data_IF_959331392924
#
_entry.id   IF_959331392924
#
_cell.length_a   1.000
_cell.length_b   1.000
_cell.length_c   1.000
_cell.angle_alpha   90.00
_cell.angle_beta   90.00
_cell.angle_gamma   90.00
#
_symmetry.space_group_name_H-M   'P 1'
#
loop_
_entity.id
_entity.type
_entity.pdbx_description
1 polymer ?
#
# COMPACT_ATOMS: atom_id res chain seq x y z
N UNK A 1 -65.32 -67.71 -1.00
CA UNK A 1 -64.23 -67.28 -0.15
C UNK A 1 -63.07 -66.54 -1.74
N UNK A 2 -63.00 -65.85 -2.34
CA UNK A 2 -62.78 -64.77 -2.99
C UNK A 2 -61.42 -64.24 -3.07
N UNK A 3 -59.71 -64.97 -3.44
CA UNK A 3 -58.83 -63.92 -3.16
C UNK A 3 -58.56 -62.63 -3.92
N UNK A 4 -58.41 -61.86 -3.67
CA UNK A 4 -58.20 -60.49 -4.57
C UNK A 4 -56.71 -60.64 -5.09
N UNK A 5 -56.77 -60.35 -6.03
CA UNK A 5 -54.78 -60.26 -5.94
C UNK A 5 -54.44 -58.72 -6.84
N UNK A 6 -54.34 -58.20 -5.80
CA UNK A 6 -53.64 -56.95 -6.11
C UNK A 6 -52.20 -56.82 -7.54
N UNK A 7 -52.33 -56.74 -8.62
CA UNK A 7 -51.00 -56.24 -9.25
C UNK A 7 -50.70 -54.61 -8.83
N UNK A 8 -49.49 -54.45 -8.39
CA UNK A 8 -48.65 -53.42 -8.36
C UNK A 8 -48.00 -53.59 -9.42
N UNK A 9 -48.27 -52.31 -10.19
CA UNK A 9 -47.18 -51.46 -11.14
C UNK A 9 -46.29 -50.57 -10.85
N UNK A 10 -45.01 -51.28 -11.12
CA UNK A 10 -43.43 -50.67 -10.68
C UNK A 10 -43.81 -49.28 -12.06
N UNK A 11 -43.71 -48.00 -11.84
CA UNK A 11 -43.45 -46.76 -12.40
C UNK A 11 -42.00 -46.55 -12.16
N UNK A 12 -41.27 -47.19 -13.61
CA UNK A 12 -39.78 -46.15 -13.06
C UNK A 12 -39.71 -45.04 -13.84
N UNK A 13 -39.51 -44.27 -12.89
CA UNK A 13 -38.85 -42.77 -13.09
C UNK A 13 -37.42 -42.78 -13.83
N UNK A 14 -37.41 -42.42 -15.24
CA UNK A 14 -35.87 -42.07 -15.64
C UNK A 14 -35.49 -41.21 -14.78
N UNK A 15 -34.47 -41.40 -14.08
CA UNK A 15 -33.86 -39.35 -13.53
C UNK A 15 -32.82 -38.93 -14.88
N UNK A 16 -33.08 -38.40 -15.74
CA UNK A 16 -32.40 -37.45 -16.72
C UNK A 16 -31.21 -36.73 -15.99
N UNK A 17 -30.26 -37.27 -16.26
CA UNK A 17 -29.14 -36.36 -15.32
C UNK A 17 -28.35 -35.63 -16.32
N UNK A 18 -29.12 -34.53 -16.27
CA UNK A 18 -28.55 -32.93 -16.73
C UNK A 18 -27.05 -32.70 -16.33
N UNK A 19 -26.40 -32.74 -17.18
CA UNK A 19 -24.92 -31.93 -17.00
C UNK A 19 -25.22 -30.49 -17.05
N UNK A 20 -24.97 -30.43 -15.95
CA UNK A 20 -24.91 -28.64 -15.28
C UNK A 20 -23.14 -28.64 -15.87
N UNK A 21 -23.34 -27.93 -17.22
CA UNK A 21 -22.08 -27.12 -17.96
C UNK A 21 -21.84 -26.07 -16.93
N UNK A 22 -20.90 -26.26 -15.99
CA UNK A 22 -20.35 -24.77 -15.19
C UNK A 22 -19.71 -24.21 -15.70
N UNK A 23 -20.34 -22.78 -16.09
CA UNK A 23 -19.73 -21.90 -16.75
C UNK A 23 -18.63 -21.16 -15.82
N UNK A 24 -17.56 -21.95 -16.39
CA UNK A 24 -16.35 -21.07 -15.88
C UNK A 24 -16.46 -19.42 -16.03
N UNK A 25 -16.85 -18.97 -15.02
CA UNK A 25 -17.06 -17.56 -14.85
C UNK A 25 -15.29 -17.31 -14.82
N UNK A 26 -15.01 -16.96 -16.02
CA UNK A 26 -14.01 -16.14 -16.12
C UNK A 26 -13.48 -15.07 -15.43
N UNK A 27 -12.34 -14.87 -14.50
CA UNK A 27 -11.95 -13.49 -13.87
C UNK A 27 -12.03 -12.26 -14.90
N UNK A 28 -12.45 -11.44 -14.51
CA UNK A 28 -12.67 -10.20 -15.06
C UNK A 28 -11.73 -9.54 -15.44
N UNK A 29 -10.75 -9.29 -16.56
CA UNK A 29 -9.63 -8.73 -16.65
C UNK A 29 -9.22 -7.49 -15.84
N UNK A 30 -8.26 -7.18 -15.24
CA UNK A 30 -7.88 -6.45 -14.30
C UNK A 30 -8.27 -5.20 -14.97
N UNK A 31 -8.68 -4.12 -14.75
CA UNK A 31 -9.01 -2.63 -15.10
C UNK A 31 -7.78 -1.84 -15.60
N UNK A 32 -7.46 -1.61 -16.85
CA UNK A 32 -6.06 -1.06 -17.29
C UNK A 32 -6.02 0.32 -16.92
N UNK A 33 -7.40 1.14 -16.48
CA UNK A 33 -7.39 2.85 -15.71
C UNK A 33 -7.81 2.54 -14.25
N UNK A 34 -7.08 1.42 -13.64
CA UNK A 34 -7.04 1.40 -12.49
C UNK A 34 -6.00 1.11 -12.11
N UNK A 35 -5.08 2.65 -11.70
CA UNK A 35 -3.32 2.47 -11.38
C UNK A 35 -3.34 2.41 -9.66
N UNK A 36 -2.70 1.16 -9.40
CA UNK A 36 -2.10 0.71 -8.19
C UNK A 36 -0.63 0.83 -7.47
N UNK A 37 -1.19 1.73 -6.13
CA UNK A 37 0.52 1.97 -5.63
C UNK A 37 0.78 1.10 -4.62
N UNK A 38 1.94 0.67 -4.06
CA UNK A 38 2.33 -0.06 -2.68
C UNK A 38 2.91 0.94 -1.94
N UNK A 39 2.73 0.91 -0.95
CA UNK A 39 3.25 1.97 -0.05
C UNK A 39 3.56 1.49 1.14
N UNK A 40 4.62 1.27 1.66
CA UNK A 40 5.44 1.17 2.98
C UNK A 40 6.46 1.74 3.56
N UNK A 41 6.80 1.27 4.76
CA UNK A 41 7.56 2.09 5.49
C UNK A 41 7.51 2.11 6.97
N UNK A 42 8.32 3.39 7.66
CA UNK A 42 7.27 3.58 8.92
C UNK A 42 6.31 4.38 9.54
N UNK A 43 6.71 5.10 10.52
CA UNK A 43 5.48 6.15 10.91
C UNK A 43 5.30 7.21 9.83
N UNK A 44 6.09 7.88 9.80
CA UNK A 44 6.00 8.93 8.33
C UNK A 44 5.31 8.19 6.87
N UNK A 45 5.45 7.21 6.58
CA UNK A 45 3.92 6.26 5.82
C UNK A 45 3.10 5.93 6.53
N UNK A 46 3.44 5.34 7.68
CA UNK A 46 2.03 4.75 8.92
C UNK A 46 0.89 5.79 8.69
N UNK A 47 1.36 7.20 8.87
CA UNK A 47 0.42 8.78 9.65
C UNK A 47 -0.02 8.84 10.74
N UNK A 48 1.17 10.18 11.20
CA UNK A 48 1.09 10.22 12.82
C UNK A 48 0.53 11.69 12.83
N UNK A 49 0.50 12.30 12.06
CA UNK A 49 0.18 13.66 11.97
C UNK A 49 -1.69 13.77 12.87
N UNK A 50 -1.96 14.43 12.96
CA UNK A 50 -3.90 14.49 13.45
C UNK A 50 -4.56 14.77 12.00
N UNK A 51 -5.40 13.58 11.35
CA UNK A 51 -6.27 14.43 10.62
C UNK A 51 -7.39 15.16 10.58
N UNK A 52 -7.49 16.01 10.14
CA UNK A 52 -8.62 17.52 9.55
C UNK A 52 -9.63 17.50 8.74
N UNK A 53 -10.52 17.97 8.98
CA UNK A 53 -11.84 17.91 8.65
C UNK A 53 -11.54 18.17 7.27
N UNK A 54 -10.46 19.20 6.40
CA UNK A 54 -10.86 19.15 5.13
C UNK A 54 -9.79 18.20 4.56
N UNK A 55 -9.30 16.76 5.73
CA UNK A 55 -8.46 15.80 5.05
C UNK A 55 -9.44 14.96 4.87
N UNK A 56 -11.27 14.86 5.61
CA UNK A 56 -12.29 13.75 5.04
C UNK A 56 -13.06 14.45 4.06
N UNK A 57 -13.15 15.36 3.62
CA UNK A 57 -13.95 16.04 2.91
C UNK A 57 -12.75 16.15 1.42
N UNK A 58 -14.07 16.10 0.10
CA UNK A 58 -13.91 16.32 -1.06
C UNK A 58 -13.07 15.12 -1.70
N UNK A 59 -13.29 13.85 -0.74
CA UNK A 59 -12.30 12.87 -1.71
C UNK A 59 -13.12 12.16 -2.46
N UNK A 60 -12.38 12.41 -3.74
CA UNK A 60 -12.99 11.49 -5.15
C UNK A 60 -13.32 10.39 -5.11
N UNK A 61 -13.96 9.92 -5.46
CA UNK A 61 -14.47 7.76 -5.52
C UNK A 61 -13.15 7.66 -6.15
N UNK A 62 -12.49 8.18 -7.23
CA UNK A 62 -11.63 7.38 -8.34
C UNK A 62 -10.19 7.62 -7.30
N UNK A 63 -10.27 8.15 -6.19
CA UNK A 63 -9.22 7.55 -5.29
C UNK A 63 -9.44 6.74 -4.43
N UNK A 64 -9.00 5.46 -4.18
CA UNK A 64 -9.31 4.37 -3.52
C UNK A 64 -8.17 3.64 -2.56
N UNK A 65 -8.59 3.20 -1.32
CA UNK A 65 -7.47 2.37 -0.50
C UNK A 65 -8.43 1.05 -0.36
N UNK A 66 -7.18 -0.20 -0.94
CA UNK A 66 -7.47 -1.34 -0.11
C UNK A 66 -7.09 -1.38 0.91
N UNK A 67 -8.01 -1.84 2.16
CA UNK A 67 -7.83 -1.95 3.60
C UNK A 67 -6.66 -3.24 3.79
N UNK A 68 -5.47 -3.04 4.47
CA UNK A 68 -4.64 -3.99 4.08
C UNK A 68 -4.70 -4.72 5.54
N UNK A 69 -5.87 -4.33 6.61
CA UNK A 69 -6.16 -5.13 7.04
C UNK A 69 -8.26 -4.73 7.96
N UNK A 70 -8.10 -5.28 9.10
CA UNK A 70 -10.01 -5.00 9.14
C UNK A 70 -9.72 -3.71 10.21
N UNK A 71 -10.92 -2.94 9.67
CA UNK A 71 -10.84 -1.43 10.27
C UNK A 71 -12.77 -1.65 11.17
N UNK A 72 -12.43 -2.05 11.95
CA UNK A 72 -13.80 -2.10 12.66
C UNK A 72 -14.86 -1.39 12.73
N UNK A 73 -14.35 0.11 13.56
CA UNK A 73 -14.99 1.37 13.71
C UNK A 73 -16.00 2.01 12.38
N UNK A 74 -14.40 1.61 11.31
CA UNK A 74 -15.10 2.38 10.00
C UNK A 74 -15.64 1.40 8.88
N UNK A 75 -16.16 0.04 9.60
CA UNK A 75 -16.94 -0.90 8.77
C UNK A 75 -15.50 -1.85 7.38
N UNK A 76 -14.64 -1.34 7.51
CA UNK A 76 -13.56 -1.95 5.96
C UNK A 76 -12.94 -3.13 6.66
N UNK A 77 -13.35 -4.11 5.57
CA UNK A 77 -12.78 -5.23 5.78
C UNK A 77 -11.59 -5.16 5.22
N UNK A 78 -10.07 -6.06 5.35
CA UNK A 78 -9.39 -6.58 4.96
C UNK A 78 -9.39 -6.89 3.37
N UNK A 79 -9.07 -6.69 2.38
CA UNK A 79 -8.58 -7.20 0.71
C UNK A 79 -9.91 -6.20 -0.05
N UNK A 80 -10.59 -4.85 0.45
CA UNK A 80 -11.71 -4.59 -0.09
C UNK A 80 -11.12 -3.42 -0.14
N UNK A 81 -11.77 -2.45 -1.38
CA UNK A 81 -11.56 -0.91 -1.99
C UNK A 81 -12.80 -0.35 -1.06
N UNK A 82 -12.30 1.07 -1.13
CA UNK A 82 -13.11 1.95 -0.15
C UNK A 82 -12.42 3.32 -0.70
N UNK A 83 -13.84 4.32 -0.80
CA UNK A 83 -13.28 5.74 -1.33
C UNK A 83 -12.46 5.91 0.04
N UNK A 84 -11.00 6.72 -0.75
CA UNK A 84 -9.80 6.70 0.49
C UNK A 84 -9.88 7.96 1.01
N UNK A 85 -10.69 8.00 2.35
CA UNK A 85 -10.77 8.92 3.12
C UNK A 85 -9.95 8.39 4.59
N UNK A 86 -8.83 9.28 4.93
CA UNK A 86 -8.28 8.91 6.19
C UNK A 86 -8.91 8.28 7.47
N UNK A 87 -7.87 7.64 8.19
CA UNK A 87 -7.23 6.92 7.66
C UNK A 87 -6.88 5.92 6.98
N UNK A 88 -5.75 5.64 6.24
CA UNK A 88 -5.41 4.67 5.24
C UNK A 88 -4.28 3.70 5.05
N UNK A 89 -3.70 3.56 6.36
CA UNK A 89 -2.93 2.64 7.06
C UNK A 89 -3.40 1.74 7.97
N UNK A 90 -4.27 2.04 9.02
CA UNK A 90 -4.71 1.09 9.98
C UNK A 90 -5.49 2.24 10.91
N UNK A 91 -6.63 1.82 11.27
CA UNK A 91 -8.00 2.58 11.80
C UNK A 91 -7.56 3.33 13.00
N UNK A 92 -6.34 3.16 13.66
CA UNK A 92 -5.81 4.13 14.56
C UNK A 92 -4.56 4.87 14.11
N UNK A 93 -4.50 4.99 12.83
CA UNK A 93 -3.31 5.83 12.32
C UNK A 93 -3.90 7.37 12.13
N UNK A 94 -2.92 8.25 11.77
CA UNK A 94 -3.14 9.56 11.31
C UNK A 94 -2.88 9.91 9.76
N UNK A 95 -3.09 11.21 9.49
CA UNK A 95 -2.74 11.29 8.18
C UNK A 95 -1.07 11.01 7.91
N UNK A 96 -1.28 10.73 6.33
CA UNK A 96 -0.35 10.07 6.05
C UNK A 96 -0.06 10.59 4.61
N UNK A 97 1.82 10.41 3.74
CA UNK A 97 1.77 11.23 2.89
C UNK A 97 1.15 11.04 1.32
N UNK A 98 0.46 9.17 1.20
CA UNK A 98 -0.21 9.29 0.21
C UNK A 98 -2.06 9.66 0.13
N UNK A 99 -2.17 10.22 1.15
CA UNK A 99 -3.32 10.66 1.10
C UNK A 99 -3.66 11.91 -0.09
N UNK A 100 -2.30 12.89 -0.11
CA UNK A 100 -2.55 14.27 -0.82
C UNK A 100 -1.41 13.40 -2.02
N UNK A 101 -1.34 12.83 -2.35
CA UNK A 101 -0.63 11.47 -3.14
C UNK A 101 -1.47 11.56 -4.03
N UNK A 102 -2.77 10.64 -3.85
CA UNK A 102 -4.15 10.01 -4.50
C UNK A 102 -4.91 11.25 -4.98
N UNK A 103 -4.69 12.17 -3.87
CA UNK A 103 -5.35 13.19 -4.31
C UNK A 103 -4.87 13.98 -5.95
N UNK A 104 -4.10 14.42 -5.67
CA UNK A 104 -2.97 14.95 -6.15
C UNK A 104 -3.27 14.17 -7.63
N UNK A 105 -3.28 13.01 -7.68
CA UNK A 105 -3.08 12.03 -8.64
C UNK A 105 -4.49 11.73 -9.58
N UNK A 106 -5.60 11.67 -8.82
CA UNK A 106 -6.31 12.02 -9.40
C UNK A 106 -7.34 12.95 -10.09
N UNK A 107 -6.81 14.21 -9.67
CA UNK A 107 -6.83 15.73 -10.08
C UNK A 107 -5.89 16.10 -11.77
N UNK A 108 -4.86 15.37 -11.59
CA UNK A 108 -4.29 15.68 -12.96
C UNK A 108 -4.11 14.52 -13.80
N UNK A 109 -4.97 12.71 -13.70
CA UNK A 109 -5.22 12.09 -14.10
C UNK A 109 -6.27 12.38 -15.04
N UNK A 110 -6.50 11.73 -16.28
CA UNK A 110 -7.97 11.85 -17.19
C UNK A 110 -8.82 10.86 -16.09
N UNK A 111 -10.45 11.58 -16.62
CA UNK A 111 -11.23 10.71 -15.59
C UNK A 111 -11.93 9.60 -15.12
N UNK A 112 -11.23 8.83 -16.63
CA UNK A 112 -11.49 7.39 -16.68
C UNK A 112 -10.46 6.69 -15.76
N UNK A 113 -9.46 7.05 -15.37
CA UNK A 113 -8.37 6.61 -14.78
C UNK A 113 -8.78 6.45 -13.51
N UNK A 114 -8.77 5.90 -12.51
CA UNK A 114 -8.81 5.45 -10.64
C UNK A 114 -7.50 5.41 -10.10
N UNK A 115 -7.51 5.75 -9.31
CA UNK A 115 -6.12 5.42 -8.72
C UNK A 115 -6.27 4.78 -7.01
N UNK A 116 -5.89 3.89 -6.75
CA UNK A 116 -5.58 2.93 -5.42
C UNK A 116 -4.15 2.55 -4.88
N UNK A 117 -4.40 2.95 -3.67
CA UNK A 117 -3.33 2.34 -2.69
C UNK A 117 -3.32 1.36 -1.80
N UNK A 118 -2.82 0.65 -1.69
CA UNK A 118 -2.22 -0.26 -0.63
C UNK A 118 -0.98 0.04 0.55
N UNK A 119 -1.78 0.53 1.72
CA UNK A 119 -0.41 1.14 2.61
C UNK A 119 -0.34 -0.13 4.35
N UNK A 120 0.94 -0.68 3.65
CA UNK A 120 1.35 -1.27 4.86
C UNK A 120 2.82 -0.93 5.71
N UNK A 121 2.34 -0.03 6.63
CA UNK A 121 3.65 0.47 7.38
C UNK A 121 3.50 0.61 8.93
N UNK A 122 4.80 0.21 9.72
CA UNK A 122 4.55 0.42 10.88
C UNK A 122 5.65 1.76 11.78
N UNK A 123 5.24 1.93 12.75
CA UNK A 123 5.72 2.95 13.37
C UNK A 123 6.69 2.50 14.27
N UNK A 124 8.21 3.28 13.80
CA UNK A 124 9.13 2.63 14.63
C UNK A 124 9.93 1.32 13.97
N UNK A 125 9.44 0.65 12.71
CA UNK A 125 9.89 -0.66 12.17
C UNK A 125 11.42 -0.20 11.22
N UNK A 126 12.26 -1.07 11.31
CA UNK A 126 13.75 -1.34 10.25
C UNK A 126 13.15 -1.84 8.73
N UNK A 127 13.95 -1.24 8.23
CA UNK A 127 13.30 -1.75 6.73
C UNK A 127 13.35 -3.69 6.54
N UNK A 128 14.18 -4.24 7.42
CA UNK A 128 14.02 -5.72 7.67
C UNK A 128 12.54 -6.29 8.19
N UNK A 129 11.63 -5.31 8.88
CA UNK A 129 10.27 -5.54 8.72
C UNK A 129 9.52 -6.09 6.99
N UNK A 130 9.89 -5.53 5.99
CA UNK A 130 10.20 -5.92 4.62
C UNK A 130 10.88 -6.72 3.77
N UNK A 131 12.38 -7.05 4.17
CA UNK A 131 12.91 -7.91 4.04
C UNK A 131 12.43 -9.23 3.92
N UNK A 132 12.00 -10.01 2.50
CA UNK A 132 10.82 -11.26 2.57
C UNK A 132 11.78 -12.18 3.67
N UNK A 133 12.98 -12.25 3.30
CA UNK A 133 13.80 -13.50 4.32
C UNK A 133 13.94 -13.25 5.73
N UNK A 134 13.38 -11.97 6.27
CA UNK A 134 13.82 -11.57 7.70
C UNK A 134 12.37 -11.10 8.48
N UNK A 135 11.63 -10.88 7.47
CA UNK A 135 10.04 -10.08 7.90
C UNK A 135 9.30 -10.80 8.79
N UNK A 136 9.58 -12.14 8.84
CA UNK A 136 8.78 -13.38 10.36
C UNK A 136 9.45 -13.05 11.49
N UNK A 137 10.91 -13.52 10.93
CA UNK A 137 11.49 -13.20 12.05
C UNK A 137 11.75 -11.66 12.91
N UNK A 138 11.81 -11.11 12.29
CA UNK A 138 11.82 -9.33 12.37
C UNK A 138 10.40 -9.19 13.53
N UNK A 139 9.07 -9.68 13.00
CA UNK A 139 7.61 -9.53 13.82
C UNK A 139 7.81 -10.36 15.19
N UNK A 140 7.88 -11.58 14.44
CA UNK A 140 8.72 -12.74 15.67
C UNK A 140 9.26 -12.22 17.58
N UNK A 141 10.30 -11.79 16.78
CA UNK A 141 11.44 -10.83 17.84
C UNK A 141 11.30 -9.18 17.95
N UNK A 142 10.16 -8.95 17.46
CA UNK A 142 9.73 -7.43 17.74
C UNK A 142 9.70 -6.73 19.28
N UNK A 143 10.30 -5.77 19.54
CA UNK A 143 9.84 -4.96 20.86
C UNK A 143 8.61 -5.24 21.36
N UNK A 144 8.58 -5.10 22.82
CA UNK A 144 7.13 -5.06 23.58
C UNK A 144 6.07 -3.86 23.06
N UNK A 145 6.92 -2.75 22.62
CA UNK A 145 5.83 -2.15 22.03
C UNK A 145 5.46 -2.00 21.23
N UNK A 146 6.45 -2.87 20.08
CA UNK A 146 5.87 -2.54 18.39
C UNK A 146 5.09 -4.01 18.40
N UNK A 147 5.11 -4.77 19.06
CA UNK A 147 4.37 -5.94 18.88
C UNK A 147 2.60 -5.55 18.31
N UNK A 148 2.13 -4.94 19.36
CA UNK A 148 1.09 -4.43 18.86
C UNK A 148 0.51 -3.62 17.93
N UNK A 149 1.54 -3.38 17.17
CA UNK A 149 1.75 -2.88 15.71
C UNK A 149 1.18 -3.56 14.17
N UNK A 150 2.27 -4.27 14.77
CA UNK A 150 3.24 -5.34 13.55
C UNK A 150 2.41 -6.96 13.36
N UNK A 151 1.46 -7.06 14.98
CA UNK A 151 0.53 -7.81 15.08
C UNK A 151 -1.00 -8.09 13.56
N UNK A 152 -1.66 -7.03 13.51
CA UNK A 152 -2.00 -6.97 12.53
C UNK A 152 -1.50 -7.40 11.33
N UNK A 153 -0.42 -7.62 10.88
CA UNK A 153 0.23 -7.73 9.82
C UNK A 153 0.64 -9.35 9.37
N UNK A 154 -0.25 -10.05 10.70
CA UNK A 154 0.22 -11.36 10.91
C UNK A 154 1.98 -11.69 11.39
N UNK A 155 2.78 -10.95 11.96
CA UNK A 155 3.86 -10.47 12.35
C UNK A 155 5.06 -10.39 11.11
N UNK A 156 4.35 -9.95 9.89
CA UNK A 156 4.82 -10.58 8.92
C UNK A 156 4.40 -9.11 7.71
N UNK A 157 4.97 -7.82 7.81
CA UNK A 157 4.60 -6.93 6.99
C UNK A 157 5.39 -7.20 5.38
N UNK A 158 6.66 -8.06 5.17
CA UNK A 158 6.82 -8.46 3.60
C UNK A 158 5.14 -9.02 3.17
N UNK A 159 4.88 -10.33 3.83
CA UNK A 159 4.23 -10.82 3.43
C UNK A 159 2.69 -10.29 3.31
N UNK A 160 2.31 -9.73 4.26
CA UNK A 160 0.57 -8.70 4.06
C UNK A 160 0.65 -7.50 2.72
N UNK A 161 1.63 -7.00 2.23
CA UNK A 161 1.99 -6.41 1.37
C UNK A 161 2.06 -7.18 0.21
N UNK A 162 2.34 -8.07 0.11
CA UNK A 162 2.39 -9.00 -1.05
C UNK A 162 1.23 -9.74 -1.42
N UNK A 163 0.16 -10.14 -0.47
CA UNK A 163 -0.70 -10.79 -0.24
C UNK A 163 -2.06 -10.02 -0.53
N UNK A 164 -1.80 -8.23 -0.55
CA UNK A 164 -2.77 -7.44 -0.94
C UNK A 164 -2.50 -6.85 -2.06
N UNK A 165 -1.39 -6.86 -2.28
CA UNK A 165 -0.53 -6.66 -3.86
C UNK A 165 -1.11 -7.48 -5.10
N UNK A 166 -0.66 -8.97 -4.68
CA UNK A 166 -1.75 -9.66 -5.61
C UNK A 166 -3.28 -9.98 -5.20
N UNK A 167 -3.98 -9.72 -4.59
CA UNK A 167 -5.40 -9.34 -4.70
C UNK A 167 -5.68 -8.06 -5.66
N UNK A 168 -5.10 -7.26 -5.55
CA UNK A 168 -5.31 -5.55 -5.73
C UNK A 168 -4.63 -5.98 -7.36
N UNK A 169 -4.12 -6.91 -7.91
CA UNK A 169 -3.50 -7.34 -9.52
C UNK A 169 -4.80 -7.94 -10.13
N UNK A 170 -5.66 -8.29 -9.18
CA UNK A 170 -6.96 -8.94 -9.85
C UNK A 170 -7.79 -7.73 -10.45
N UNK A 171 -7.34 -6.82 -9.71
CA UNK A 171 -8.55 -5.41 -9.90
C UNK A 171 -7.92 -4.80 -10.60
N UNK A 172 -6.82 -4.09 -10.71
CA UNK A 172 -6.04 -3.14 -11.68
C UNK A 172 -4.45 -3.40 -12.08
N UNK A 173 -3.58 -2.06 -12.00
CA UNK A 173 -2.51 -2.75 -12.59
C UNK A 173 -1.74 -1.72 -11.84
N UNK A 174 -0.54 -2.18 -10.92
CA UNK A 174 0.49 -1.70 -10.47
C UNK A 174 1.09 -0.70 -11.00
N UNK A 175 1.41 0.05 -10.48
CA UNK A 175 1.90 1.32 -11.18
C UNK A 175 3.32 1.82 -10.59
N UNK A 176 3.67 1.49 -9.44
CA UNK A 176 5.10 2.11 -8.87
C UNK A 176 4.88 2.18 -7.09
N UNK A 177 5.26 1.97 -6.32
CA UNK A 177 5.78 1.26 -5.08
C UNK A 177 6.46 3.39 -4.64
N UNK A 178 5.49 3.63 -3.19
CA UNK A 178 5.89 4.49 -2.36
C UNK A 178 6.35 3.93 -0.92
N UNK A 179 8.07 4.71 -0.77
CA UNK A 179 8.52 4.17 0.62
C UNK A 179 8.87 5.36 1.40
N UNK A 180 8.63 5.52 2.97
CA UNK A 180 8.83 6.46 3.27
C UNK A 180 9.47 5.67 5.02
N UNK A 181 11.06 5.06 5.16
CA UNK A 181 11.20 4.85 6.29
C UNK A 181 13.31 5.41 6.30
N UNK A 182 13.79 5.22 7.20
CA UNK A 182 14.99 5.70 7.55
C UNK A 182 15.27 5.58 8.82
N UNK A 183 14.37 6.32 9.46
CA UNK A 183 14.42 6.97 10.90
C UNK A 183 14.87 5.77 11.76
N UNK A 184 14.79 4.61 11.87
CA UNK A 184 15.25 3.20 12.54
C UNK A 184 16.11 2.59 12.01
N UNK A 185 17.01 3.09 10.93
CA UNK A 185 17.92 2.35 10.12
C UNK A 185 19.22 3.77 9.99
N UNK A 186 19.24 4.87 10.88
CA UNK A 186 20.16 6.07 11.03
C UNK A 186 21.18 5.19 11.02
N UNK A 187 22.09 5.41 10.05
CA UNK A 187 23.37 5.86 10.15
C UNK A 187 24.09 4.39 9.65
N UNK A 188 22.99 3.33 9.00
CA UNK A 188 23.24 1.65 8.32
C UNK A 188 23.69 1.82 6.84
N UNK A 189 25.19 2.60 6.51
CA UNK A 189 25.89 2.30 5.15
C UNK A 189 24.88 1.41 3.71
N UNK A 190 24.51 0.03 4.76
CA UNK A 190 23.92 -0.67 3.64
C UNK A 190 22.46 -0.77 3.59
N UNK A 191 21.60 0.31 3.75
CA UNK A 191 20.17 0.31 4.04
C UNK A 191 19.95 0.76 2.34
N UNK A 192 20.47 1.41 1.32
CA UNK A 192 20.17 1.08 -0.08
C UNK A 192 19.88 0.04 -0.69
N UNK A 193 21.07 -0.94 0.22
CA UNK A 193 21.20 -2.18 -0.85
C UNK A 193 20.10 -3.65 -0.18
N UNK A 194 19.10 -3.19 1.28
CA UNK A 194 18.43 -3.45 1.87
C UNK A 194 17.12 -3.01 0.61
N UNK A 195 16.83 -2.17 0.51
CA UNK A 195 15.77 -1.44 -0.08
C UNK A 195 15.45 -1.67 -1.57
N UNK A 196 16.54 -2.07 -2.08
CA UNK A 196 16.91 -2.95 -3.45
C UNK A 196 16.87 -4.15 -3.49
N UNK A 197 16.78 -5.06 -2.15
CA UNK A 197 16.61 -6.25 -2.08
C UNK A 197 14.71 -6.65 -2.00
N UNK A 198 14.89 -5.79 -0.86
CA UNK A 198 12.55 -5.10 -0.69
C UNK A 198 12.17 -5.41 -2.41
N UNK A 199 12.77 -4.26 -3.19
CA UNK A 199 12.49 -3.97 -4.17
C UNK A 199 12.07 -5.26 -5.85
N UNK A 200 13.52 -5.56 -5.33
CA UNK A 200 13.55 -6.55 -6.41
C UNK A 200 12.77 -7.76 -5.92
N UNK A 201 12.63 -8.74 -4.50
CA UNK A 201 11.64 -9.74 -4.42
C UNK A 201 10.05 -9.42 -4.67
N UNK A 202 9.79 -7.97 -4.15
CA UNK A 202 8.40 -7.82 -4.53
C UNK A 202 7.74 -7.22 -6.11
N UNK A 203 9.19 -7.17 -6.80
CA UNK A 203 9.14 -7.01 -8.67
C UNK A 203 8.81 -8.34 -8.80
N UNK A 204 9.67 -9.45 -8.11
CA UNK A 204 9.62 -10.81 -8.38
C UNK A 204 8.42 -11.72 -8.56
N UNK A 205 8.28 -11.76 -7.04
CA UNK A 205 7.23 -12.38 -6.64
C UNK A 205 5.51 -11.86 -6.89
N UNK A 206 5.44 -10.83 -7.83
CA UNK A 206 4.53 -9.99 -8.29
C UNK A 206 3.94 -10.24 -9.77
N UNK A 207 5.72 -10.39 -10.14
CA UNK A 207 5.86 -10.69 -11.75
C UNK A 207 5.93 -9.34 -12.39
N UNK A 208 6.10 -8.44 -11.96
CA UNK A 208 6.54 -7.37 -12.56
C UNK A 208 6.99 -7.16 -13.32
N UNK A 209 7.17 -6.48 -14.27
CA UNK A 209 8.81 -5.14 -15.30
C UNK A 209 8.83 -4.39 -14.16
N UNK A 210 10.70 -4.36 -13.78
CA UNK A 210 11.15 -3.42 -13.28
C UNK A 210 11.62 -2.13 -13.72
N UNK A 211 11.31 -2.13 -15.01
CA UNK A 211 11.23 -1.11 -15.49
C UNK A 211 10.15 0.06 -15.44
N UNK A 212 8.94 -0.93 -15.27
CA UNK A 212 8.04 0.04 -15.46
C UNK A 212 7.22 0.07 -14.17
N UNK A 213 7.83 -0.06 -13.28
CA UNK A 213 7.66 0.40 -11.64
C UNK A 213 8.49 0.96 -10.87
N UNK A 214 8.62 2.05 -11.27
CA UNK A 214 9.88 2.77 -10.13
C UNK A 214 9.14 3.23 -8.84
N UNK A 215 10.10 3.20 -8.03
CA UNK A 215 10.24 3.02 -6.56
C UNK A 215 10.41 4.88 -6.17
N UNK A 216 9.63 5.37 -5.34
CA UNK A 216 9.67 6.81 -4.99
C UNK A 216 10.15 6.67 -3.38
N UNK A 217 11.01 7.51 -2.78
CA UNK A 217 11.55 7.31 -1.67
C UNK A 217 11.35 8.70 -0.84
N UNK A 218 11.06 9.08 0.03
CA UNK A 218 10.98 10.15 0.84
C UNK A 218 12.33 9.88 1.81
N UNK A 219 12.67 11.55 1.49
CA UNK A 219 13.57 11.99 2.66
C UNK A 219 12.92 11.77 3.77
N UNK A 220 13.66 11.43 5.00
CA UNK A 220 13.05 11.77 6.48
C UNK A 220 12.91 13.34 6.91
N UNK A 221 12.85 13.60 8.03
CA UNK A 221 12.30 15.46 8.01
C UNK A 221 14.10 15.99 8.37
N UNK A 222 13.92 16.85 6.90
CA UNK A 222 15.16 17.61 6.53
C UNK A 222 15.76 18.65 8.14
N UNK A 223 16.90 18.63 7.95
CA UNK A 223 17.94 19.68 8.68
C UNK A 223 17.20 20.83 8.69
N UNK A 224 16.83 21.40 7.85
CA UNK A 224 16.52 22.70 7.54
C UNK A 224 15.37 23.21 8.49
N UNK A 225 14.69 22.03 9.03
CA UNK A 225 13.92 22.26 10.07
C UNK A 225 13.95 21.41 11.27
N UNK A 226 15.51 21.06 11.45
CA UNK A 226 16.04 20.51 12.48
C UNK A 226 15.92 18.92 13.02
N UNK A 227 15.25 18.40 11.88
CA UNK A 227 14.89 16.44 11.59
C UNK A 227 16.36 15.96 12.55
N UNK A 228 15.54 15.34 13.15
CA UNK A 228 16.58 14.41 14.61
C UNK A 228 17.34 13.65 13.93
N UNK A 229 16.67 12.70 12.43
CA UNK A 229 16.97 12.12 11.54
C UNK A 229 18.02 11.92 10.25
N UNK A 230 17.93 13.33 10.16
CA UNK A 230 18.16 14.72 9.30
C UNK A 230 19.54 13.82 8.53
N UNK A 231 20.48 13.32 8.90
CA UNK A 231 21.70 12.25 8.31
C UNK A 231 21.47 11.03 7.93
N UNK A 232 20.14 10.53 7.56
CA UNK A 232 19.97 9.43 6.85
C UNK A 232 19.60 10.20 5.65
N UNK A 233 19.27 11.27 5.48
CA UNK A 233 19.16 11.71 3.88
C UNK A 233 20.24 11.42 3.10
N UNK A 234 21.36 11.73 3.60
CA UNK A 234 22.79 11.52 2.99
C UNK A 234 22.78 10.27 2.44
N UNK A 235 22.50 8.99 3.24
CA UNK A 235 22.13 7.59 2.57
C UNK A 235 20.83 7.41 1.96
N UNK A 236 19.74 8.03 2.38
CA UNK A 236 18.66 7.75 1.02
C UNK A 236 19.57 8.68 0.06
N UNK A 237 19.40 9.72 -0.32
CA UNK A 237 20.40 10.16 -1.69
C UNK A 237 21.50 9.21 -2.57
N UNK A 238 21.76 8.27 -1.87
CA UNK A 238 22.53 7.15 -2.62
C UNK A 238 22.02 6.34 -3.43
N UNK A 239 20.58 6.06 -2.87
CA UNK A 239 19.63 4.57 -3.14
C UNK A 239 19.29 4.93 -4.97
N UNK A 240 19.46 6.06 -5.51
CA UNK A 240 19.16 5.84 -7.05
C UNK A 240 20.39 5.36 -7.94
N UNK A 241 22.19 5.54 -6.91
CA UNK A 241 23.04 4.97 -7.49
C UNK A 241 23.01 3.22 -7.24
N UNK A 242 22.53 2.90 -5.97
CA UNK A 242 22.14 1.28 -6.20
C UNK A 242 21.13 0.60 -6.82
N UNK A 243 20.03 1.46 -6.89
CA UNK A 243 18.47 0.87 -7.89
C UNK A 243 18.22 2.24 -8.19
N UNK A 244 18.68 1.77 -9.94
CA UNK A 244 18.77 2.95 -11.16
C UNK A 244 17.22 3.71 -11.22
N UNK A 245 15.82 2.34 -11.00
CA UNK A 245 14.73 2.74 -11.23
C UNK A 245 14.33 3.71 -9.54
N UNK A 246 14.72 4.21 -8.72
CA UNK A 246 14.20 4.61 -7.95
C UNK A 246 14.47 6.36 -8.20
N UNK A 247 13.78 7.11 -7.38
CA UNK A 247 13.51 8.59 -6.80
C UNK A 247 13.53 8.74 -5.30
N UNK A 248 14.64 9.69 -5.47
CA UNK A 248 14.08 10.97 -4.00
C UNK A 248 13.35 11.71 -3.92
N UNK A 249 12.38 12.15 -3.08
CA UNK A 249 11.59 13.04 -2.93
C UNK A 249 12.04 13.64 -1.57
N UNK A 250 12.04 14.86 -1.99
CA UNK A 250 12.99 15.80 -0.86
C UNK A 250 11.78 16.65 -0.13
N UNK A 251 12.80 16.42 1.19
CA UNK A 251 11.33 16.74 1.97
C UNK A 251 11.94 18.21 2.85
N UNK A 252 12.70 18.64 2.10
CA UNK A 252 13.57 20.35 2.01
C UNK A 252 12.02 21.46 2.34
N UNK A 253 11.87 21.97 3.36
CA UNK A 253 11.08 22.54 3.49
C UNK A 253 9.33 22.27 4.09
N UNK A 254 9.82 20.96 4.19
CA UNK A 254 8.54 20.58 4.96
C UNK A 254 7.96 20.52 6.53
N UNK A 255 6.98 20.95 6.93
CA UNK A 255 6.65 21.31 8.27
C UNK A 255 6.69 19.98 9.09
N UNK A 256 7.35 20.10 10.11
CA UNK A 256 7.53 18.98 11.26
C UNK A 256 6.31 19.23 12.64
N UNK A 257 6.43 18.27 13.36
CA UNK A 257 5.47 18.27 14.52
C UNK A 257 7.00 18.89 15.25
N UNK A 258 6.40 19.14 16.87
CA UNK A 258 6.84 19.16 17.93
C UNK A 258 8.58 17.98 18.04
N UNK A 259 8.41 17.24 17.94
CA UNK A 259 9.13 16.25 18.07
C UNK A 259 10.61 15.78 17.00
N UNK A 260 10.59 16.73 16.04
CA UNK A 260 11.20 17.10 14.75
C UNK A 260 11.41 15.87 14.01
N UNK A 261 11.00 14.75 14.29
CA UNK A 261 10.93 13.32 13.77
C UNK A 261 9.66 12.94 12.85
N UNK A 262 8.64 13.81 13.10
CA UNK A 262 7.80 13.28 12.27
C UNK A 262 6.96 14.54 11.57
N UNK A 263 6.62 14.22 10.23
CA UNK A 263 5.89 16.03 9.60
C UNK A 263 4.56 16.56 10.63
N UNK A 264 4.23 17.20 10.20
CA UNK A 264 3.06 17.46 10.51
C UNK A 264 1.70 17.55 9.65
N UNK A 265 0.71 18.00 9.78
CA UNK A 265 -0.24 17.97 8.73
C UNK A 265 -0.38 18.35 7.20
N UNK A 266 0.52 19.39 7.68
CA UNK A 266 0.77 20.03 6.50
C UNK A 266 2.11 19.64 5.60
N UNK A 267 2.92 18.91 6.48
CA UNK A 267 4.29 18.19 5.78
C UNK A 267 3.95 17.49 4.86
N UNK A 268 2.82 16.89 5.34
CA UNK A 268 2.56 15.48 5.01
C UNK A 268 1.26 15.60 3.88
N UNK A 269 0.85 16.40 3.95
CA UNK A 269 0.21 17.52 2.39
C UNK A 269 1.02 17.69 1.53
N UNK A 270 2.35 18.34 1.81
CA UNK A 270 3.27 18.65 1.14
C UNK A 270 3.82 17.33 0.41
N UNK A 271 4.34 16.22 1.64
CA UNK A 271 5.13 15.45 0.98
C UNK A 271 4.37 14.78 -0.26
N UNK A 272 3.11 14.33 0.50
CA UNK A 272 1.92 13.88 -0.80
C UNK A 272 2.28 14.51 -2.22
N UNK A 273 1.84 15.64 -2.03
CA UNK A 273 2.14 16.42 -3.70
C UNK A 273 3.30 16.02 -4.35
N UNK A 274 4.67 16.00 -3.65
CA UNK A 274 5.75 15.92 -4.10
C UNK A 274 6.03 14.44 -4.74
N UNK A 275 5.37 13.40 -3.89
CA UNK A 275 5.13 12.07 -4.30
C UNK A 275 4.89 11.87 -5.75
N UNK A 276 3.29 12.98 -5.25
CA UNK A 276 2.48 12.46 -6.81
C UNK A 276 3.11 13.39 -8.16
N UNK A 277 3.73 14.41 -7.71
CA UNK A 277 4.38 15.33 -9.13
C UNK A 277 5.54 14.54 -9.78
N UNK A 278 6.14 14.07 -8.76
CA UNK A 278 7.21 12.78 -9.61
C UNK A 278 7.04 12.00 -10.12
N UNK A 279 6.23 11.26 -9.54
CA UNK A 279 5.24 10.18 -10.48
C UNK A 279 4.34 10.62 -11.77
N UNK A 280 3.77 11.99 -11.67
CA UNK A 280 3.19 12.67 -12.83
C UNK A 280 4.48 13.05 -13.63
N UNK A 281 5.35 13.64 -13.44
CA UNK A 281 6.09 13.41 -14.16
C UNK A 281 7.16 12.09 -14.85
N UNK A 282 7.22 11.28 -14.32
CA UNK A 282 7.69 9.73 -14.53
C UNK A 282 6.79 8.89 -15.82
N UNK A 283 5.82 9.82 -15.93
CA UNK A 283 4.05 9.53 -16.67
C UNK A 283 4.37 10.36 -18.00
N UNK A 284 5.10 11.44 -17.89
CA UNK A 284 5.24 12.49 -18.85
C UNK A 284 4.11 13.32 -18.58
N UNK A 285 3.46 13.40 -17.55
CA UNK A 285 1.84 14.15 -17.25
C UNK A 285 2.53 15.70 -16.66
N UNK A 286 2.03 16.57 -17.45
CA UNK A 286 2.40 18.08 -16.57
C UNK A 286 1.51 18.29 -15.32
N UNK A 287 1.57 18.36 -14.43
CA UNK A 287 0.50 18.84 -13.35
C UNK A 287 -0.58 20.31 -14.08
N UNK A 288 -1.71 20.22 -13.85
CA UNK A 288 -2.20 21.31 -13.74
C UNK A 288 -1.72 22.33 -12.71
N UNK A 289 -1.51 23.57 -13.07
CA UNK A 289 -1.19 24.95 -11.95
C UNK A 289 -2.63 25.01 -11.15
#
# INVERSE_FOLDING_TARGET
>A
MLRKIFIAAMLFAAVACGSQNEAKTKNPKPDKNFYIYLAFGQSNMEGNARIQDQDREGVSERWQMMAAVDFPKMERKMYEWYTAVPPLCRENTGLTPVDYFGRTMVENLPEKVRVGVINVAVGGCKIEAFMKDRAQEYGDNAAAWMKNWIAPYDNNCYQRLLDCAKEAQKAGVIKGFLMHQGESNIDEEDWPDKVKYVYETLIEDLGLNAKDIPLLAGEVVNADVQGRSASMNEIIAKLPQTLPNSYVISSAGATTGFDHLHFDAEGYREMGRRYAYKMLELMGITPKK
#
